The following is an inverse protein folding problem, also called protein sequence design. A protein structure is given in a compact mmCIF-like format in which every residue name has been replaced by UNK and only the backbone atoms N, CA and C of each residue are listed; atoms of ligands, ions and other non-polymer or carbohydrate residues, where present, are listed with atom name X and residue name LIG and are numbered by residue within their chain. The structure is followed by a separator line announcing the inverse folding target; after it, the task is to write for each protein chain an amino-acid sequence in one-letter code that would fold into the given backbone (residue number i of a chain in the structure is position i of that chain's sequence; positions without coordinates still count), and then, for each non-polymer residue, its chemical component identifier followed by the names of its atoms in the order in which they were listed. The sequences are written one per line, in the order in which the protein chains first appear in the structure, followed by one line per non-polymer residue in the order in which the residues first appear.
data_IF_715870424703
#
_entry.id   IF_715870424703
#
_cell.length_a   1.000
_cell.length_b   1.000
_cell.length_c   1.000
_cell.angle_alpha   90.00
_cell.angle_beta   90.00
_cell.angle_gamma   90.00
#
_symmetry.space_group_name_H-M   'P 1'
#
loop_
_entity.id
_entity.type
_entity.pdbx_description
1 polymer ?
#
# COMPACT_ATOMS: atom_id res chain seq x y z
N UNK A 1 -32.24 24.46 -1.37
CA UNK A 1 -31.41 23.42 -1.16
C UNK A 1 -32.02 22.24 -2.27
N UNK A 2 -30.97 21.67 -3.31
CA UNK A 2 -31.20 21.25 -4.38
C UNK A 2 -31.18 20.24 -3.67
N UNK A 3 -32.02 19.18 -3.90
CA UNK A 3 -31.67 17.55 -4.06
C UNK A 3 -30.04 16.92 -4.37
N UNK A 4 -29.32 16.92 -3.31
CA UNK A 4 -27.47 16.33 -3.43
C UNK A 4 -27.72 15.47 -3.95
N UNK A 5 -26.83 14.77 -5.38
CA UNK A 5 -27.29 13.92 -5.78
C UNK A 5 -26.06 12.51 -4.85
N UNK A 6 -26.93 11.51 -4.56
CA UNK A 6 -26.68 10.36 -3.63
C UNK A 6 -25.18 9.58 -4.29
N UNK A 7 -24.51 9.17 -3.65
CA UNK A 7 -23.55 8.14 -4.49
C UNK A 7 -23.73 7.53 -5.02
N UNK A 8 -23.39 6.71 -6.48
CA UNK A 8 -23.95 6.31 -7.63
C UNK A 8 -23.81 5.37 -7.19
N UNK A 9 -23.47 4.46 -6.10
CA UNK A 9 -23.29 3.18 -5.68
C UNK A 9 -23.79 2.26 -4.72
N UNK A 10 -24.48 1.12 -4.80
CA UNK A 10 -25.46 0.52 -3.69
C UNK A 10 -25.48 0.64 -2.38
N UNK A 11 -23.92 0.57 -1.63
CA UNK A 11 -23.25 0.38 -0.78
C UNK A 11 -22.11 1.38 -0.58
N UNK A 12 -21.86 2.06 0.52
CA UNK A 12 -20.43 2.61 1.04
C UNK A 12 -19.64 1.73 1.39
N UNK A 13 -18.24 1.94 1.28
CA UNK A 13 -17.44 1.49 2.04
C UNK A 13 -17.60 1.83 3.47
N UNK A 14 -17.24 1.01 4.45
CA UNK A 14 -17.57 1.84 5.88
C UNK A 14 -16.32 2.61 6.33
N UNK A 15 -17.30 3.90 6.84
CA UNK A 15 -16.26 4.98 7.25
C UNK A 15 -17.03 5.42 8.53
N UNK A 16 -16.16 6.12 9.36
CA UNK A 16 -16.40 7.11 10.78
C UNK A 16 -17.20 8.34 9.63
N UNK A 17 -16.90 8.91 8.58
CA UNK A 17 -17.02 10.56 8.02
C UNK A 17 -17.82 9.57 6.76
N UNK A 18 -19.17 9.53 7.26
CA UNK A 18 -19.92 9.72 5.44
C UNK A 18 -20.32 11.40 5.11
N UNK A 19 -20.19 11.82 3.80
CA UNK A 19 -21.18 12.79 3.57
C UNK A 19 -22.40 12.78 3.67
N UNK A 20 -23.24 13.78 3.49
CA UNK A 20 -24.74 13.79 3.35
C UNK A 20 -24.89 12.98 2.08
N UNK A 21 -24.08 12.97 1.13
CA UNK A 21 -24.42 12.15 0.03
C UNK A 21 -23.91 10.87 -0.33
N UNK A 22 -23.43 10.74 0.79
CA UNK A 22 -23.27 9.31 1.39
C UNK A 22 -21.98 8.32 0.45
N UNK A 23 -20.94 9.48 0.24
CA UNK A 23 -19.23 9.58 0.19
C UNK A 23 -18.91 9.13 1.58
N UNK A 24 -18.40 8.42 1.28
CA UNK A 24 -16.59 7.85 2.74
C UNK A 24 -15.60 8.79 2.29
N UNK A 25 -15.15 10.42 3.32
CA UNK A 25 -14.35 10.99 3.16
C UNK A 25 -13.37 10.37 3.88
N UNK A 26 -13.74 9.26 5.08
CA UNK A 26 -12.17 8.42 5.39
C UNK A 26 -12.66 7.32 5.64
N UNK A 27 -12.56 6.21 4.68
CA UNK A 27 -12.59 4.82 4.25
C UNK A 27 -11.84 3.82 4.86
N UNK A 28 -12.12 3.31 5.94
CA UNK A 28 -10.98 2.07 6.39
C UNK A 28 -10.36 1.53 5.30
N UNK A 29 -8.91 1.33 5.65
CA UNK A 29 -8.18 0.66 4.55
C UNK A 29 -8.61 -0.48 4.34
N UNK A 30 -9.00 -1.58 5.28
CA UNK A 30 -9.15 -2.92 5.58
C UNK A 30 -10.60 -2.90 4.37
N UNK A 31 -11.20 -1.92 4.59
CA UNK A 31 -12.43 -2.40 3.60
C UNK A 31 -11.81 -1.74 1.29
N UNK A 32 -11.14 -0.70 2.15
CA UNK A 32 -10.55 -0.67 0.08
C UNK A 32 -9.92 -1.57 -0.05
N UNK A 33 -9.00 -2.67 0.58
CA UNK A 33 -8.08 -3.23 0.40
C UNK A 33 -8.79 -4.82 0.18
N UNK A 34 -9.58 -5.15 0.83
CA UNK A 34 -11.00 -6.01 0.32
C UNK A 34 -12.02 -5.52 -0.82
N UNK A 35 -12.38 -4.27 -1.01
CA UNK A 35 -12.69 -3.93 -2.32
C UNK A 35 -11.96 -4.33 -3.36
N UNK A 36 -10.85 -3.49 -3.13
CA UNK A 36 -10.01 -3.88 -4.62
C UNK A 36 -9.44 -5.44 -5.13
N UNK A 37 -9.20 -5.86 -3.55
CA UNK A 37 -8.90 -7.70 -3.98
C UNK A 37 -10.34 -8.42 -4.43
N UNK A 38 -11.79 -7.75 -4.31
CA UNK A 38 -12.40 -8.37 -4.94
C UNK A 38 -12.85 -7.87 -6.42
N UNK A 39 -12.40 -6.85 -6.75
CA UNK A 39 -12.60 -6.45 -8.61
C UNK A 39 -11.29 -6.92 -8.88
N UNK A 40 -9.99 -6.93 -8.26
CA UNK A 40 -8.82 -7.94 -9.22
C UNK A 40 -9.26 -9.60 -8.62
N UNK A 41 -10.28 -10.15 -8.16
CA UNK A 41 -10.76 -11.54 -8.41
C UNK A 41 -11.80 -11.44 -9.16
N UNK A 42 -12.34 -10.47 -9.98
CA UNK A 42 -13.75 -10.81 -10.86
C UNK A 42 -13.35 -11.84 -12.30
N UNK A 43 -14.55 -12.42 -12.60
CA UNK A 43 -14.40 -12.90 -13.54
C UNK A 43 -14.32 -12.46 -14.86
N UNK A 44 -14.06 -11.21 -14.84
CA UNK A 44 -13.78 -10.00 -16.10
C UNK A 44 -12.56 -10.01 -16.22
N UNK A 45 -11.72 -11.18 -17.01
CA UNK A 45 -10.15 -10.50 -17.18
C UNK A 45 -9.87 -9.47 -17.61
N UNK A 46 -10.08 -8.21 -17.98
CA UNK A 46 -9.98 -7.11 -18.37
C UNK A 46 -9.98 -5.62 -17.41
N UNK A 47 -11.37 -6.24 -16.70
CA UNK A 47 -11.39 -5.85 -15.27
C UNK A 47 -10.02 -6.19 -14.07
N UNK A 48 -10.25 -7.38 -14.03
CA UNK A 48 -9.07 -7.64 -13.23
C UNK A 48 -7.83 -7.36 -13.78
N UNK A 49 -7.17 -7.51 -15.09
CA UNK A 49 -6.34 -6.97 -15.45
C UNK A 49 -5.67 -5.36 -15.15
N UNK A 50 -6.74 -4.80 -15.90
CA UNK A 50 -6.50 -2.93 -14.85
C UNK A 50 -6.08 -2.95 -13.52
N UNK A 51 -7.06 -3.88 -12.61
CA UNK A 51 -6.78 -3.72 -11.01
C UNK A 51 -5.33 -4.05 -11.08
N UNK A 52 -4.84 -5.42 -11.41
CA UNK A 52 -3.14 -5.54 -11.11
C UNK A 52 -2.41 -4.57 -11.67
N UNK A 53 -2.70 -4.30 -12.64
CA UNK A 53 -1.80 -3.12 -13.17
C UNK A 53 -1.71 -2.00 -12.57
N UNK A 54 -2.91 -1.77 -12.02
CA UNK A 54 -3.05 -0.39 -10.88
C UNK A 54 -2.44 -0.24 -9.65
N UNK A 55 -1.96 -1.59 -9.12
CA UNK A 55 -1.95 -2.22 -7.97
C UNK A 55 0.09 -2.37 -8.00
N UNK A 56 0.28 -2.93 -9.43
CA UNK A 56 1.73 -3.84 -9.24
C UNK A 56 1.92 -3.50 -10.92
N UNK A 57 2.62 -1.74 -11.18
CA UNK A 57 2.44 -1.29 -12.41
C UNK A 57 3.77 -1.73 -13.45
N UNK A 58 4.74 -2.79 -12.53
CA UNK A 58 5.89 -3.00 -13.54
C UNK A 58 5.19 -4.43 -13.93
N UNK A 59 4.38 -4.84 -13.49
CA UNK A 59 4.09 -6.25 -14.33
C UNK A 59 3.24 -6.39 -15.41
N UNK A 60 3.66 -6.91 -16.22
CA UNK A 60 3.16 -6.90 -17.75
C UNK A 60 2.76 -7.97 -18.69
N UNK A 61 2.16 -7.94 -19.46
CA UNK A 61 1.56 -9.45 -20.62
C UNK A 61 2.61 -10.24 -20.55
N UNK A 62 4.20 -9.92 -20.87
CA UNK A 62 5.03 -10.64 -20.60
C UNK A 62 5.61 -11.44 -19.64
N UNK A 63 5.39 -11.35 -17.99
CA UNK A 63 5.54 -11.75 -16.97
C UNK A 63 4.55 -12.58 -16.94
N UNK A 64 3.36 -13.06 -17.83
CA UNK A 64 2.21 -13.62 -17.44
C UNK A 64 2.33 -15.29 -18.05
N UNK A 65 2.11 -16.32 -17.59
CA UNK A 65 2.40 -17.67 -17.87
C UNK A 65 1.15 -17.80 -18.87
N UNK A 66 1.67 -18.00 -20.00
CA UNK A 66 0.52 -18.73 -21.12
C UNK A 66 -0.38 -17.75 -21.15
N UNK A 67 -0.25 -16.60 -20.63
CA UNK A 67 -0.97 -14.87 -21.08
C UNK A 67 -2.54 -15.30 -19.71
N UNK A 68 -2.22 -16.02 -19.12
CA UNK A 68 -3.49 -16.31 -18.18
C UNK A 68 -3.41 -14.79 -16.86
N UNK A 69 -4.52 -14.33 -16.71
CA UNK A 69 -4.74 -13.06 -16.49
C UNK A 69 -4.24 -13.61 -14.52
N UNK A 70 -3.90 -12.94 -13.67
CA UNK A 70 -3.96 -13.28 -12.14
C UNK A 70 -4.62 -12.82 -11.12
N UNK A 71 -4.94 -13.08 -9.80
CA UNK A 71 -5.97 -12.50 -9.04
C UNK A 71 -5.31 -12.03 -7.64
N UNK A 72 -6.16 -10.72 -7.75
CA UNK A 72 -5.78 -10.26 -6.77
C UNK A 72 -6.20 -10.74 -4.88
N UNK A 73 -5.04 -10.78 -4.22
CA UNK A 73 -6.01 -11.46 -3.09
C UNK A 73 -5.65 -10.00 -1.71
N UNK A 74 -6.20 -10.02 -0.44
CA UNK A 74 -5.56 -9.51 0.74
C UNK A 74 -5.04 -10.75 1.24
N UNK A 75 -3.97 -10.13 1.91
CA UNK A 75 -2.90 -10.53 3.19
C UNK A 75 -3.61 -10.26 4.34
N UNK A 76 -4.44 -10.62 5.36
CA UNK A 76 -4.68 -10.77 6.30
C UNK A 76 -3.66 -10.31 7.76
N UNK A 77 -2.76 -11.22 7.75
CA UNK A 77 -1.22 -11.19 8.51
C UNK A 77 -0.13 -10.27 7.59
N UNK A 78 -0.14 -10.10 6.49
CA UNK A 78 1.09 -9.89 5.25
C UNK A 78 1.11 -8.64 4.73
N UNK A 79 1.23 -8.53 3.51
CA UNK A 79 1.29 -7.34 2.77
C UNK A 79 -0.31 -6.62 2.00
N UNK A 80 -0.72 -5.82 2.45
CA UNK A 80 -2.32 -4.96 1.42
C UNK A 80 -2.91 -6.02 0.46
N UNK A 81 -1.81 -6.15 -0.66
CA UNK A 81 -2.23 -6.95 -1.75
C UNK A 81 -1.09 -8.04 -2.23
N UNK A 82 -1.55 -9.06 -2.65
CA UNK A 82 -1.20 -10.09 -3.34
C UNK A 82 -1.42 -10.24 -4.55
N UNK A 83 -0.22 -10.28 -5.70
CA UNK A 83 -1.46 -10.99 -7.06
C UNK A 83 -0.71 -12.24 -7.57
N UNK A 84 -1.50 -13.60 -7.80
CA UNK A 84 -1.04 -14.14 -8.06
C UNK A 84 -2.10 -15.25 -8.61
N UNK A 85 -1.80 -16.66 -8.84
CA UNK A 85 -2.22 -17.34 -9.92
C UNK A 85 -2.85 -18.77 -8.87
N UNK A 86 -4.24 -18.44 -8.28
CA UNK A 86 -4.76 -19.12 -7.24
C UNK A 86 -4.94 -20.81 -7.66
N UNK A 87 -4.76 -20.82 -8.89
CA UNK A 87 -4.40 -22.71 -9.03
C UNK A 87 -3.01 -23.43 -8.70
N UNK A 88 -2.33 -22.36 -8.79
CA UNK A 88 -0.64 -22.79 -8.20
C UNK A 88 -0.05 -22.35 -7.45
N UNK A 89 -0.70 -21.23 -6.87
CA UNK A 89 -0.26 -20.68 -5.44
C UNK A 89 0.89 -19.54 -5.89
N UNK A 90 1.48 -19.62 -7.58
CA UNK A 90 2.28 -18.35 -8.18
C UNK A 90 2.16 -17.23 -7.82
N UNK A 91 2.73 -16.35 -6.91
CA UNK A 91 2.89 -15.05 -6.27
C UNK A 91 3.68 -14.42 -7.80
N UNK A 92 3.21 -13.32 -8.25
CA UNK A 92 3.85 -12.59 -9.32
C UNK A 92 4.27 -11.03 -8.99
N UNK A 93 3.49 -10.62 -7.87
CA UNK A 93 3.52 -9.07 -7.29
C UNK A 93 3.29 -8.85 -5.89
N UNK A 94 3.26 -7.88 -5.07
CA UNK A 94 2.97 -7.53 -3.88
C UNK A 94 2.91 -6.06 -3.77
N UNK A 95 1.91 -5.63 -3.34
CA UNK A 95 1.45 -3.87 -3.25
C UNK A 95 1.37 -3.73 -1.64
N UNK A 96 2.07 -2.82 -1.14
CA UNK A 96 1.62 -2.47 -0.03
C UNK A 96 0.72 -1.05 -0.22
N UNK A 97 -0.63 -0.51 0.59
CA UNK A 97 -1.10 1.02 0.78
C UNK A 97 -0.25 1.75 1.74
N UNK A 98 0.02 2.27 1.65
CA UNK A 98 1.09 3.47 2.38
C UNK A 98 0.21 5.42 2.14
N UNK A 99 -1.22 4.77 2.26
CA UNK A 99 -1.65 7.11 1.92
C UNK A 99 -1.54 7.70 3.20
N UNK A 100 -1.24 8.87 2.76
CA UNK A 100 -1.12 9.91 3.38
C UNK A 100 -1.41 9.89 4.93
N UNK A 101 -0.55 10.11 6.06
CA UNK A 101 -0.53 9.97 7.39
C UNK A 101 -0.84 8.71 7.66
N UNK A 102 -0.98 7.71 7.37
CA UNK A 102 -1.06 6.33 7.96
C UNK A 102 0.79 6.21 8.40
N UNK A 103 0.50 5.47 9.49
CA UNK A 103 2.26 5.41 10.25
C UNK A 103 2.38 3.90 9.48
N UNK A 104 4.03 4.06 8.83
CA UNK A 104 5.00 3.29 8.97
C UNK A 104 5.08 1.75 9.80
N UNK A 105 4.48 0.94 9.67
CA UNK A 105 4.07 -0.18 10.58
C UNK A 105 5.60 -1.26 10.71
N UNK A 106 6.40 -1.00 12.05
CA UNK A 106 7.14 -2.14 12.18
C UNK A 106 6.69 -3.53 13.01
N UNK A 107 7.07 -4.57 11.88
CA UNK A 107 6.81 -5.68 12.71
C UNK A 107 7.91 -6.90 12.99
N UNK A 108 7.87 -7.87 14.36
CA UNK A 108 8.24 -8.59 14.37
C UNK A 108 9.35 -9.71 12.79
N UNK A 109 10.61 -9.32 12.83
CA UNK A 109 11.00 -10.07 12.06
C UNK A 109 12.48 -10.41 11.81
N UNK A 110 13.13 -11.01 11.38
CA UNK A 110 14.47 -11.95 11.55
C UNK A 110 15.39 -10.44 10.91
N UNK A 111 16.43 -9.98 11.40
CA UNK A 111 17.48 -9.76 11.02
C UNK A 111 18.43 -9.89 9.54
N UNK A 112 18.83 -11.00 9.66
CA UNK A 112 19.06 -12.06 8.56
C UNK A 112 18.68 -11.26 7.21
N UNK A 113 17.10 -10.76 7.27
CA UNK A 113 16.49 -10.07 6.05
C UNK A 113 17.16 -9.04 5.42
N UNK A 114 17.92 -8.23 6.52
CA UNK A 114 18.68 -6.76 5.96
C UNK A 114 20.17 -7.74 5.23
N UNK A 115 20.38 -8.90 4.88
CA UNK A 115 21.51 -8.75 4.29
C UNK A 115 21.22 -9.34 2.64
N UNK A 116 19.63 -9.38 2.53
CA UNK A 116 19.49 -8.76 1.09
C UNK A 116 20.21 -7.34 0.49
N UNK A 117 21.35 -7.80 -0.11
CA UNK A 117 21.93 -6.77 -0.71
C UNK A 117 20.98 -5.67 -1.97
N UNK A 118 19.98 -6.55 -2.34
CA UNK A 118 18.88 -5.91 -3.60
C UNK A 118 17.91 -4.91 -2.98
N UNK A 119 17.48 -4.82 -1.44
CA UNK A 119 16.91 -4.64 -0.80
C UNK A 119 17.20 -3.01 -0.23
N UNK A 120 18.42 -3.12 0.97
CA UNK A 120 18.78 -2.27 1.57
C UNK A 120 20.10 -1.62 1.23
N UNK A 121 20.36 -0.54 1.39
CA UNK A 121 22.00 -0.05 1.04
C UNK A 121 22.35 0.09 2.95
N UNK A 122 23.47 -0.23 3.33
CA UNK A 122 23.95 -0.22 4.87
C UNK A 122 24.96 0.85 5.34
N UNK A 123 24.93 1.68 6.33
CA UNK A 123 25.98 2.18 6.75
C UNK A 123 27.15 1.31 6.80
N UNK A 124 28.32 1.94 6.63
CA UNK A 124 29.57 0.94 6.68
C UNK A 124 30.02 0.23 8.58
N UNK A 125 30.20 -1.09 8.59
CA UNK A 125 29.73 -1.86 9.86
C UNK A 125 28.38 -2.20 10.25
N UNK A 126 27.16 -1.93 9.98
CA UNK A 126 25.98 -1.55 9.64
C UNK A 126 26.00 -3.73 9.79
N UNK A 127 25.72 -4.06 9.15
CA UNK A 127 26.04 -5.67 8.35
C UNK A 127 27.09 -6.78 9.38
N UNK A 128 27.74 -5.98 9.65
CA UNK A 128 28.89 -7.21 10.67
C UNK A 128 28.06 -7.48 11.94
N UNK A 129 27.65 -5.88 12.69
CA UNK A 129 27.36 -5.36 13.73
C UNK A 129 26.47 -6.45 14.20
N UNK A 130 25.25 -6.42 13.19
CA UNK A 130 24.10 -7.32 12.97
C UNK A 130 24.45 -8.73 12.83
N UNK A 131 25.73 -9.25 12.19
CA UNK A 131 25.94 -10.64 11.73
C UNK A 131 26.02 -11.17 13.28
N UNK A 132 27.44 -9.96 13.97
CA UNK A 132 27.98 -10.56 15.33
C UNK A 132 26.94 -10.92 16.02
N UNK A 133 25.77 -10.10 16.46
CA UNK A 133 24.84 -9.95 17.25
C UNK A 133 23.37 -10.98 16.87
N UNK A 134 23.18 -11.61 15.73
CA UNK A 134 22.06 -12.01 14.73
C UNK A 134 21.21 -13.24 15.70
N UNK A 135 22.38 -13.85 16.66
CA UNK A 135 21.54 -14.55 17.82
C UNK A 135 20.79 -14.19 19.25
N UNK A 136 20.85 -12.60 19.22
CA UNK A 136 20.05 -11.88 20.05
C UNK A 136 19.09 -11.10 19.08
N UNK A 137 19.31 -10.96 18.49
CA UNK A 137 18.80 -9.68 17.20
C UNK A 137 17.27 -10.51 17.01
N UNK A 138 17.55 -11.88 16.81
CA UNK A 138 16.16 -12.81 16.20
C UNK A 138 15.88 -13.57 17.19
N UNK A 139 16.36 -13.08 18.57
CA UNK A 139 15.28 -13.73 20.06
C UNK A 139 14.17 -13.20 20.03
N UNK A 140 13.24 -14.27 20.36
CA UNK A 140 11.83 -13.95 20.58
C UNK A 140 11.88 -12.69 21.81
N UNK A 141 12.74 -12.64 22.50
CA UNK A 141 12.66 -11.50 23.82
C UNK A 141 14.25 -11.33 24.12
N UNK A 142 14.88 -10.07 24.13
CA UNK A 142 16.35 -9.38 24.70
C UNK A 142 15.85 -8.91 25.85
N UNK A 143 17.05 -8.11 26.74
CA UNK A 143 17.23 -7.49 27.80
C UNK A 143 18.14 -6.72 27.02
N UNK A 144 18.05 -5.27 27.84
CA UNK A 144 18.92 -4.14 27.78
C UNK A 144 20.24 -4.29 27.69
N UNK A 145 20.53 -5.12 28.30
CA UNK A 145 22.37 -5.46 28.81
C UNK A 145 22.58 -6.61 27.94
N UNK A 146 21.89 -7.56 27.09
CA UNK A 146 22.19 -8.11 26.15
C UNK A 146 22.50 -7.55 24.55
N UNK A 147 22.22 -5.74 24.41
CA UNK A 147 22.33 -5.19 23.61
C UNK A 147 23.47 -4.15 23.95
N UNK A 148 24.02 -4.63 25.17
CA UNK A 148 24.92 -2.91 25.54
C UNK A 148 26.14 -2.59 24.32
N UNK A 149 26.29 -1.72 23.63
CA UNK A 149 27.36 -1.07 23.36
C UNK A 149 27.00 -0.82 21.57
N UNK A 150 25.96 -1.45 21.04
CA UNK A 150 25.93 -1.46 19.86
C UNK A 150 25.64 0.00 19.06
N UNK A 151 25.92 0.13 18.38
CA UNK A 151 25.50 1.62 17.40
C UNK A 151 24.00 1.82 16.61
N UNK A 152 23.62 0.76 16.31
CA UNK A 152 22.71 0.37 15.43
C UNK A 152 21.25 -0.61 15.80
N UNK A 153 20.78 0.28 16.83
CA UNK A 153 19.43 -0.19 17.45
C UNK A 153 17.96 0.18 17.68
N UNK A 154 17.24 -0.15 16.44
CA UNK A 154 15.85 0.04 17.08
C UNK A 154 15.17 -1.41 17.32
N UNK A 155 14.22 -0.61 18.64
CA UNK A 155 13.66 -1.92 18.98
C UNK A 155 12.39 -0.98 19.75
N UNK A 156 12.04 -2.13 20.04
CA UNK A 156 10.51 -2.05 20.87
C UNK A 156 10.28 -2.70 22.24
N UNK A 157 9.98 -1.77 23.39
CA UNK A 157 9.82 -2.27 24.59
C UNK A 157 8.14 -3.56 24.96
N UNK A 158 8.32 -4.61 25.05
CA UNK A 158 7.05 -5.43 25.48
C UNK A 158 6.93 -5.57 26.46
N UNK A 159 5.89 -6.73 27.07
CA UNK A 159 5.88 -7.54 28.21
C UNK A 159 6.86 -8.64 28.52
N UNK A 160 7.60 -8.85 29.35
CA UNK A 160 8.84 -9.49 29.35
C UNK A 160 10.30 -9.42 29.00
N UNK A 161 10.47 -8.03 27.98
CA UNK A 161 11.86 -7.78 27.68
C UNK A 161 11.56 -6.86 26.69
N UNK A 162 12.46 -6.91 25.44
CA UNK A 162 12.43 -6.19 24.14
C UNK A 162 12.40 -7.18 23.33
N UNK A 163 12.28 -6.21 22.21
CA UNK A 163 11.89 -7.10 20.88
C UNK A 163 12.40 -6.51 19.86
N UNK A 164 13.35 -6.60 18.23
CA UNK A 164 13.31 -5.99 17.68
C UNK A 164 12.43 -6.03 16.94
N UNK A 165 12.46 -4.87 15.51
CA UNK A 165 11.25 -4.75 14.38
C UNK A 165 12.47 -4.28 13.60
N UNK A 166 12.05 -4.95 12.36
CA UNK A 166 12.20 -4.52 11.32
C UNK A 166 10.91 -3.46 10.56
N UNK A 167 11.16 -3.04 9.33
CA UNK A 167 9.97 -2.72 8.46
C UNK A 167 9.28 -4.07 8.05
N UNK A 168 7.75 -3.63 7.65
CA UNK A 168 7.32 -4.53 7.39
C UNK A 168 7.17 -4.91 6.17
N UNK A 169 7.66 -4.10 5.19
CA UNK A 169 8.05 -4.51 3.71
C UNK A 169 9.27 -5.39 3.53
N UNK A 170 10.10 -5.19 4.19
CA UNK A 170 11.37 -6.20 4.29
C UNK A 170 10.82 -7.71 4.34
N UNK A 171 10.09 -7.18 5.87
CA UNK A 171 9.73 -8.65 6.06
C UNK A 171 8.57 -9.49 5.00
N UNK A 172 7.79 -8.41 4.12
CA UNK A 172 7.14 -9.21 3.11
C UNK A 172 7.44 -9.43 1.78
N UNK A 173 8.55 -8.70 1.39
CA UNK A 173 9.88 -9.06 0.04
C UNK A 173 10.17 -10.27 0.67
N UNK A 174 10.81 -10.40 1.98
CA UNK A 174 11.35 -12.16 2.45
C UNK A 174 10.60 -12.69 2.24
N UNK A 175 9.40 -12.82 2.56
CA UNK A 175 8.05 -13.93 2.66
C UNK A 175 7.66 -14.45 1.18
N UNK A 176 8.53 -14.11 0.70
CA UNK A 176 8.12 -13.96 -0.87
C UNK A 176 9.60 -14.56 -1.79
N UNK A 177 10.92 -14.29 -0.75
CA UNK A 177 11.63 -14.63 -1.48
C UNK A 177 12.76 -13.84 -2.34
N UNK A 178 12.48 -12.42 -1.98
CA UNK A 178 12.63 -11.44 -2.74
C UNK A 178 13.04 -10.88 -4.43
N UNK A 179 12.22 -12.26 -4.86
CA UNK A 179 12.32 -12.50 -6.31
C UNK A 179 11.32 -11.47 -7.00
N UNK A 180 10.43 -10.58 -6.61
CA UNK A 180 10.14 -9.38 -6.99
C UNK A 180 9.85 -8.48 -6.68
N UNK A 181 9.42 -6.93 -6.78
CA UNK A 181 9.90 -6.22 -5.84
C UNK A 181 8.13 -6.05 -5.13
N UNK A 182 8.76 -5.26 -4.02
CA UNK A 182 7.53 -5.19 -2.95
C UNK A 182 6.91 -3.24 -3.47
N UNK A 183 5.67 -3.02 -3.86
CA UNK A 183 5.25 -2.14 -4.60
C UNK A 183 5.13 -1.16 -3.70
N UNK A 184 4.54 0.23 -3.70
CA UNK A 184 3.95 0.88 -2.80
C UNK A 184 3.42 1.77 -2.80
N UNK A 185 1.94 1.39 -2.60
CA UNK A 185 1.16 2.65 -3.61
C UNK A 185 0.63 3.52 -1.86
N UNK A 186 1.31 5.16 -2.72
CA UNK A 186 1.32 6.19 -1.71
C UNK A 186 1.48 7.41 -2.06
N UNK A 187 0.43 8.54 -1.17
CA UNK A 187 0.85 9.69 -2.04
C UNK A 187 1.61 10.84 -1.06
N UNK A 188 2.44 10.24 -0.24
CA UNK A 188 3.50 11.30 0.68
C UNK A 188 4.17 11.83 0.16
N UNK A 189 4.29 11.99 -1.35
CA UNK A 189 5.42 12.20 -2.16
C UNK A 189 6.58 12.45 -2.50
N UNK A 190 6.95 10.73 -1.74
CA UNK A 190 8.23 10.58 -1.09
C UNK A 190 9.13 9.05 -1.12
N UNK A 191 10.22 9.19 -1.39
CA UNK A 191 10.75 7.92 -1.79
C UNK A 191 10.38 6.75 -0.85
N UNK A 192 10.57 5.52 -0.88
CA UNK A 192 10.42 4.89 0.27
C UNK A 192 11.62 4.70 1.85
N UNK A 193 12.01 4.74 1.08
CA UNK A 193 13.13 5.87 2.57
C UNK A 193 12.90 6.62 3.00
N UNK A 194 12.14 7.54 2.59
CA UNK A 194 11.71 8.93 2.97
C UNK A 194 10.17 8.14 4.09
N UNK A 195 9.36 7.29 3.38
CA UNK A 195 8.35 7.16 4.15
C UNK A 195 8.51 6.24 5.18
N UNK A 196 9.89 5.59 5.03
CA UNK A 196 10.08 4.18 6.21
C UNK A 196 11.01 5.05 7.34
N UNK A 197 11.86 6.46 6.90
CA UNK A 197 12.45 7.33 7.90
C UNK A 197 11.92 8.18 8.73
N UNK A 198 10.25 8.38 8.44
CA UNK A 198 9.65 9.34 9.27
C UNK A 198 8.75 8.06 10.29
N UNK A 199 9.29 7.14 10.74
CA UNK A 199 8.54 6.33 12.45
C UNK A 199 8.48 7.02 13.36
N UNK A 200 8.53 8.27 13.56
CA UNK A 200 8.17 8.72 14.49
C UNK A 200 9.41 8.95 15.06
N UNK A 201 8.81 9.59 17.19
CA UNK A 201 9.73 10.36 17.21
C UNK A 201 11.06 8.77 18.62
N UNK A 202 10.40 7.81 17.95
CA UNK A 202 10.92 6.32 18.25
C UNK A 202 12.13 5.28 17.98
N UNK A 203 12.61 6.37 17.12
CA UNK A 203 13.44 5.21 15.98
C UNK A 203 14.58 6.08 15.81
N UNK A 204 15.53 6.31 16.74
CA UNK A 204 16.71 6.97 16.22
C UNK A 204 17.64 6.57 15.27
N UNK A 205 17.71 7.31 14.25
CA UNK A 205 18.59 6.70 13.13
C UNK A 205 18.49 4.96 12.45
N UNK A 206 18.24 5.03 11.05
CA UNK A 206 18.30 4.09 10.09
C UNK A 206 19.11 4.02 10.26
N UNK A 207 19.77 3.20 10.10
CA UNK A 207 21.74 2.62 9.33
C UNK A 207 21.20 1.92 8.14
N UNK A 208 20.10 2.43 7.64
CA UNK A 208 20.53 1.79 6.23
C UNK A 208 19.47 2.39 5.21
N UNK A 209 19.14 2.61 3.80
CA UNK A 209 18.15 3.24 3.05
C UNK A 209 17.70 2.15 1.90
N UNK A 210 16.73 2.13 1.76
CA UNK A 210 16.06 1.59 0.70
C UNK A 210 16.63 1.90 -0.71
N UNK A 211 16.48 0.13 -1.26
CA UNK A 211 16.54 0.37 -2.57
C UNK A 211 15.09 0.83 -3.61
N UNK A 212 15.63 1.51 -4.64
CA UNK A 212 13.76 2.15 -4.96
C UNK A 212 13.53 1.03 -5.86
N UNK A 213 14.48 -0.54 -6.47
CA UNK A 213 13.79 -0.83 -7.51
C UNK A 213 13.02 -2.13 -7.03
N UNK A 214 13.54 -2.07 -5.53
CA UNK A 214 13.06 -3.10 -4.47
C UNK A 214 11.69 -2.75 -3.97
N UNK A 215 11.53 -1.95 -4.03
CA UNK A 215 10.17 -0.77 -3.07
C UNK A 215 10.13 0.45 -4.05
N UNK A 216 9.19 0.17 -5.41
CA UNK A 216 9.09 1.43 -6.01
C UNK A 216 7.98 2.16 -5.21
N UNK A 217 8.35 3.36 -5.18
CA UNK A 217 6.72 4.11 -5.37
C UNK A 217 6.08 4.53 -6.25
N UNK A 218 4.67 4.39 -6.16
CA UNK A 218 3.20 4.88 -7.05
C UNK A 218 2.50 5.73 -6.35
N UNK A 219 1.82 6.75 -6.88
CA UNK A 219 1.11 7.50 -6.35
C UNK A 219 -0.88 6.96 -6.59
N UNK A 220 -1.83 7.43 -5.73
CA UNK A 220 -3.05 6.73 -5.59
C UNK A 220 -3.71 8.08 -7.83
N UNK A 221 -3.04 8.81 -7.91
CA UNK A 221 -3.14 9.33 -9.30
C UNK A 221 -2.60 8.60 -10.23
N UNK A 222 -1.09 8.33 -10.14
CA UNK A 222 -0.75 6.80 -11.16
C UNK A 222 -1.57 6.12 -11.61
N UNK A 223 -2.33 5.48 -10.08
CA UNK A 223 -2.62 4.12 -9.68
C UNK A 223 -4.22 4.81 -10.88
N UNK A 224 -5.00 5.40 -10.20
CA UNK A 224 -6.28 6.10 -10.90
C UNK A 224 -6.00 6.21 -12.48
N UNK A 225 -4.94 6.57 -12.96
CA UNK A 225 -4.53 6.84 -14.21
C UNK A 225 -4.36 6.31 -15.36
N UNK A 226 -3.55 4.72 -14.51
CA UNK A 226 -3.23 3.29 -15.09
C UNK A 226 -4.97 2.68 -15.67
N UNK A 227 -5.76 2.55 -14.51
CA UNK A 227 -7.02 2.17 -14.04
C UNK A 227 -7.57 2.73 -15.03
N UNK A 228 -7.72 4.08 -15.85
CA UNK A 228 -8.58 4.61 -16.59
C UNK A 228 -7.95 4.18 -18.14
N UNK A 229 -7.09 4.29 -18.55
CA UNK A 229 -6.46 3.96 -19.93
C UNK A 229 -6.75 2.37 -20.19
N UNK A 230 -6.45 1.37 -18.69
CA UNK A 230 -6.85 0.36 -19.15
C UNK A 230 -7.98 -0.15 -19.34
N UNK A 231 -9.17 0.91 -18.66
CA UNK A 231 -10.30 0.74 -18.86
C UNK A 231 -11.25 1.33 -20.10
N UNK A 232 -10.44 2.18 -20.78
CA UNK A 232 -11.22 3.17 -21.91
C UNK A 232 -12.01 2.15 -22.51
N UNK A 233 -11.95 1.30 -23.42
CA UNK A 233 -12.59 0.10 -23.88
C UNK A 233 -13.28 -0.90 -23.35
N UNK A 234 -13.27 -0.99 -21.92
CA UNK A 234 -14.11 -2.60 -21.28
C UNK A 234 -15.41 -2.45 -20.74
N UNK A 235 -15.97 -3.42 -21.65
CA UNK A 235 -17.56 -3.13 -20.96
C UNK A 235 -17.69 -3.64 -19.56
N UNK A 236 -18.25 -2.75 -18.79
CA UNK A 236 -18.16 -3.02 -17.25
C UNK A 236 -20.07 -3.72 -17.63
N UNK A 237 -20.27 -4.62 -16.30
CA UNK A 237 -21.27 -4.63 -15.69
C UNK A 237 -22.26 -3.21 -14.89
N UNK A 238 -23.29 -3.47 -14.81
CA UNK A 238 -23.61 -2.32 -13.77
C UNK A 238 -23.36 -2.50 -12.51
N UNK A 239 -22.74 -3.07 -11.62
CA UNK A 239 -22.34 -4.26 -10.32
C UNK A 239 -20.69 -3.45 -10.34
N UNK A 240 -20.13 -4.18 -11.50
CA UNK A 240 -18.79 -3.83 -11.35
C UNK A 240 -18.40 -2.07 -11.74
N UNK A 241 -19.20 -1.49 -12.63
CA UNK A 241 -19.06 0.07 -12.69
C UNK A 241 -19.45 0.79 -11.39
N UNK A 242 -20.71 0.16 -10.34
CA UNK A 242 -20.92 0.27 -8.75
C UNK A 242 -19.68 0.17 -7.76
N UNK A 243 -19.58 -1.15 -8.46
CA UNK A 243 -17.98 -1.28 -7.02
C UNK A 243 -16.51 -0.63 -7.46
N UNK A 244 -16.46 -0.60 -8.85
CA UNK A 244 -15.35 0.92 -9.18
C UNK A 244 -15.50 1.66 -8.69
N UNK A 245 -16.41 2.34 -9.62
CA UNK A 245 -16.75 3.51 -8.88
C UNK A 245 -16.45 4.06 -7.15
N UNK A 246 -17.12 3.29 -6.20
CA UNK A 246 -17.25 3.34 -4.81
C UNK A 246 -15.37 2.63 -4.43
N UNK A 247 -14.77 2.24 -5.12
CA UNK A 247 -13.32 1.88 -5.11
C UNK A 247 -12.81 3.14 -5.21
N UNK A 248 -12.62 4.17 -6.55
CA UNK A 248 -12.23 4.99 -7.06
C UNK A 248 -12.52 6.42 -6.43
N UNK A 249 -13.66 6.50 -6.28
CA UNK A 249 -14.07 7.75 -5.28
C UNK A 249 -13.79 7.24 -3.70
N UNK A 250 -13.54 6.52 -3.10
CA UNK A 250 -13.05 6.23 -1.55
C UNK A 250 -11.51 6.35 -1.53
N UNK A 251 -10.88 5.95 -2.65
CA UNK A 251 -9.21 6.23 -3.23
C UNK A 251 -9.27 7.95 -3.57
N UNK A 252 -9.78 8.49 -4.20
CA UNK A 252 -9.50 9.89 -4.56
C UNK A 252 -10.08 11.01 -3.22
N UNK A 253 -10.70 10.19 -2.15
CA UNK A 253 -11.44 11.08 -1.07
C UNK A 253 -10.33 10.57 0.18
N UNK A 254 -9.37 9.99 -0.13
CA UNK A 254 -8.24 9.75 0.82
C UNK A 254 -7.24 10.35 0.58
N UNK A 255 -6.54 10.87 -0.86
CA UNK A 255 -5.39 11.49 -1.48
C UNK A 255 -5.50 12.49 -0.80
N UNK A 256 -4.38 13.29 -0.83
CA UNK A 256 -4.39 15.02 -0.79
C UNK A 256 -4.46 15.42 -1.89
N UNK A 257 -5.35 16.85 -1.33
CA UNK A 257 -5.51 17.88 -2.69
C UNK A 257 -4.65 17.45 -3.96
N UNK A 258 -3.44 17.58 -3.65
CA UNK A 258 -2.33 17.38 -4.88
C UNK A 258 -3.22 16.46 -6.30
N UNK A 259 -3.31 15.09 -5.82
CA UNK A 259 -3.62 14.31 -6.71
C UNK A 259 -4.54 14.90 -7.49
N UNK A 260 -5.24 16.29 -7.59
CA UNK A 260 -6.42 16.11 -8.76
C UNK A 260 -5.21 17.03 -9.41
N UNK A 261 -4.38 17.68 -9.77
CA UNK A 261 -3.75 18.48 -10.19
C UNK A 261 -2.50 17.09 -11.15
N UNK A 262 -2.52 15.70 -10.54
CA UNK A 262 -1.97 14.49 -11.44
C UNK A 262 -2.85 13.73 -12.08
N UNK A 263 -4.71 14.08 -11.90
CA UNK A 263 -4.82 13.14 -12.74
C UNK A 263 -5.13 13.65 -14.09
N UNK A 264 -5.17 12.81 -15.02
CA UNK A 264 -5.81 12.47 -16.33
C UNK A 264 -7.11 13.08 -16.77
N UNK A 265 -7.71 14.03 -17.38
CA UNK A 265 -9.12 13.93 -17.78
C UNK A 265 -9.87 12.56 -17.86
N UNK A 266 -9.53 11.44 -18.14
CA UNK A 266 -9.83 10.45 -18.36
C UNK A 266 -9.96 9.81 -16.82
N UNK A 267 -9.34 9.41 -15.61
CA UNK A 267 -9.41 8.88 -14.51
C UNK A 267 -10.22 10.14 -13.62
N UNK A 268 -10.26 11.42 -14.03
CA UNK A 268 -11.14 12.88 -13.20
C UNK A 268 -12.63 12.17 -13.67
N UNK A 269 -12.46 11.84 -15.41
CA UNK A 269 -14.28 11.03 -15.71
C UNK A 269 -14.51 9.69 -14.80
N UNK A 270 -13.77 9.09 -14.43
CA UNK A 270 -13.97 7.64 -13.06
C UNK A 270 -14.46 8.34 -11.89
N UNK A 271 -14.08 9.49 -11.25
CA UNK A 271 -14.87 9.99 -10.24
C UNK A 271 -15.85 10.39 -10.17
N UNK A 272 -16.70 10.21 -9.35
CA UNK A 272 -18.17 10.83 -9.32
C UNK A 272 -18.12 11.91 -8.98
N UNK A 273 -19.11 12.61 -9.57
CA UNK A 273 -19.62 14.19 -9.51
C UNK A 273 -19.68 14.37 -7.78
N UNK A 274 -20.65 13.63 -7.32
CA UNK A 274 -20.46 13.48 -6.03
C UNK A 274 -19.78 13.34 -5.19
N UNK A 275 -18.71 12.39 -5.48
CA UNK A 275 -17.18 12.44 -4.86
C UNK A 275 -16.48 13.91 -4.82
N UNK A 276 -16.33 14.32 -6.12
CA UNK A 276 -15.69 15.54 -6.43
C UNK A 276 -16.26 16.47 -5.42
N UNK A 277 -17.78 16.87 -5.72
CA UNK A 277 -18.31 17.96 -4.69
C UNK A 277 -17.91 17.53 -3.27
N UNK A 278 -18.22 16.69 -2.69
CA UNK A 278 -17.62 16.00 -1.72
C UNK A 278 -16.12 16.54 -1.24
N UNK A 279 -15.27 16.30 -2.10
CA UNK A 279 -13.62 16.32 -1.72
C UNK A 279 -13.76 18.02 -1.64
N UNK A 280 -14.24 18.99 -2.67
CA UNK A 280 -14.51 20.46 -2.56
C UNK A 280 -14.77 20.95 -1.69
N UNK A 281 -16.28 20.64 -0.92
CA UNK A 281 -16.82 20.88 0.25
C UNK A 281 -15.66 20.50 1.55
N UNK A 282 -15.44 19.50 1.59
CA UNK A 282 -14.43 19.09 2.92
C UNK A 282 -12.91 20.01 3.13
N UNK A 283 -12.67 20.70 1.73
CA UNK A 283 -11.32 21.50 1.67
C UNK A 283 -11.80 22.95 2.53
N UNK A 284 -13.47 23.50 2.40
CA UNK A 284 -13.55 24.59 3.13
C UNK A 284 -13.63 24.40 4.50
N UNK A 285 -13.78 23.08 4.90
CA UNK A 285 -14.34 22.86 6.62
C UNK A 285 -13.17 22.23 7.04
N UNK A 286 -11.62 22.20 6.17
CA UNK A 286 -10.38 21.67 6.82
C UNK A 286 -9.64 23.23 6.87
N UNK A 287 -9.84 24.04 6.20
CA UNK A 287 -9.24 25.38 6.24
C UNK A 287 -9.46 25.98 6.98
N UNK A 288 -10.72 25.99 7.92
CA UNK A 288 -11.43 26.65 8.91
C UNK A 288 -10.93 25.84 10.46
N UNK A 289 -10.14 25.04 10.74
CA UNK A 289 -9.63 24.46 11.58
C UNK A 289 -7.68 24.79 11.89
#
# INVERSE_FOLDING_TARGET
MTDLDRAPYAAPLRSTWTSNTGVAHKAFEGDINRAIAALGSSDNDALRWAIVQMITPTLTEADLEDGRIPYVTESGDGVDWVVLYPDTGTVLGICEHKPLGAPAHGVWASHSLLFDETAVICDDGYLDEVAANLAVLDSELFTRDQLNGLRYFSYKAVTGGMRSSIDQVLKYRADYGGRFPCHILSDQGSSADEIYRHRGKDAPYQPYRYVDEAFPVHSTADALNRLAVALASVELTPAEKSDLTRVVDAMWMRGPVSIDHDLTDAAKALVSAVARDAGYNSEVEWRKR
#
